data_IF_423677306220
#
_entry.id   IF_423677306220
#
_cell.length_a   1.000
_cell.length_b   1.000
_cell.length_c   1.000
_cell.angle_alpha   90.00
_cell.angle_beta   90.00
_cell.angle_gamma   90.00
#
_symmetry.space_group_name_H-M   'P 1'
#
loop_
_entity.id
_entity.type
_entity.pdbx_description
1 polymer ?
#
# COMPACT_ATOMS: atom_id res chain seq x y z
N UNK A 1 20.33 -12.04 -13.28
CA UNK A 1 19.85 -10.83 -12.61
C UNK A 1 19.21 -10.88 -11.85
N UNK A 2 19.07 -10.58 -10.43
CA UNK A 2 18.36 -10.42 -9.13
C UNK A 2 17.86 -8.95 -9.23
N UNK A 3 16.38 -8.78 -9.55
CA UNK A 3 16.38 -7.33 -8.93
C UNK A 3 15.94 -6.77 -7.64
N UNK A 4 16.76 -6.43 -6.93
CA UNK A 4 16.16 -6.09 -5.77
C UNK A 4 14.98 -4.77 -5.69
N UNK A 5 13.47 -5.45 -5.41
CA UNK A 5 12.76 -4.46 -4.97
C UNK A 5 12.93 -3.69 -3.88
N UNK A 6 13.50 -2.61 -4.13
CA UNK A 6 13.69 -1.54 -2.59
C UNK A 6 12.01 -0.82 -2.78
N UNK A 7 11.21 -0.34 -1.73
CA UNK A 7 10.32 0.00 -1.46
C UNK A 7 11.15 1.68 -1.41
N UNK A 8 10.63 2.75 -2.51
CA UNK A 8 10.63 4.35 -2.08
C UNK A 8 10.71 4.49 -0.70
N UNK A 9 11.59 5.31 -0.22
CA UNK A 9 11.30 6.05 1.00
C UNK A 9 10.41 6.90 1.22
N UNK A 10 9.32 6.29 2.42
CA UNK A 10 8.49 6.63 2.95
C UNK A 10 6.79 6.25 2.00
N UNK A 11 7.25 5.35 1.12
CA UNK A 11 5.91 4.75 -0.22
C UNK A 11 5.24 4.18 0.74
N UNK A 12 5.18 3.91 1.96
CA UNK A 12 4.25 3.01 2.72
C UNK A 12 3.02 4.19 3.65
N UNK A 13 3.77 5.11 3.90
CA UNK A 13 2.99 5.77 4.95
C UNK A 13 2.61 7.14 3.55
N UNK A 14 2.59 7.16 2.38
CA UNK A 14 2.12 8.05 1.50
C UNK A 14 1.11 7.35 0.85
N UNK A 15 1.20 6.09 0.54
CA UNK A 15 0.16 5.40 0.25
C UNK A 15 -1.21 5.01 1.13
N UNK A 16 -0.69 4.97 2.28
CA UNK A 16 -1.69 4.52 3.59
C UNK A 16 -2.33 5.94 3.61
N UNK A 17 -1.66 7.58 3.61
CA UNK A 17 -2.21 8.75 3.82
C UNK A 17 -3.16 8.61 2.73
N UNK A 18 -2.83 8.88 1.45
CA UNK A 18 -3.39 8.58 0.28
C UNK A 18 -5.20 7.83 0.15
N UNK A 19 -4.76 6.43 0.72
CA UNK A 19 -5.64 5.28 0.75
C UNK A 19 -6.78 6.18 2.11
N UNK A 20 -6.13 6.47 2.73
CA UNK A 20 -6.77 7.69 4.01
C UNK A 20 -7.86 8.55 3.85
N UNK A 21 -7.77 9.29 2.35
CA UNK A 21 -8.06 10.33 2.30
C UNK A 21 -9.11 9.99 0.78
N UNK A 22 -8.99 9.11 0.00
CA UNK A 22 -9.94 8.46 -0.97
C UNK A 22 -10.77 7.29 -0.80
N UNK A 23 -10.65 6.71 0.76
CA UNK A 23 -10.99 5.27 0.69
C UNK A 23 -10.96 4.27 -0.09
N UNK A 24 -9.99 4.73 -1.08
CA UNK A 24 -9.67 3.22 -2.11
C UNK A 24 -8.51 2.71 -2.05
N UNK A 25 -8.60 1.66 -2.49
CA UNK A 25 -7.21 0.97 -2.57
C UNK A 25 -7.02 0.86 -4.62
N UNK A 26 -6.40 1.45 -5.02
CA UNK A 26 -5.90 1.23 -6.49
C UNK A 26 -5.28 0.29 -6.78
N UNK A 27 -5.19 0.06 -8.51
CA UNK A 27 -4.25 -0.97 -9.20
C UNK A 27 -3.02 -1.22 -8.40
N UNK A 28 -2.53 0.36 -8.58
CA UNK A 28 -0.59 0.86 -8.09
C UNK A 28 -0.58 0.52 -6.75
N UNK A 29 -1.82 0.84 -5.78
CA UNK A 29 -1.56 0.52 -4.35
C UNK A 29 -1.38 -0.63 -3.94
N UNK A 30 -2.12 -1.94 -4.83
CA UNK A 30 -1.93 -3.05 -4.47
C UNK A 30 -0.98 -3.69 -4.86
N UNK A 31 -0.25 -3.32 -6.44
CA UNK A 31 1.27 -3.77 -5.89
C UNK A 31 2.25 -3.10 -4.94
N UNK A 32 2.17 -1.70 -5.10
CA UNK A 32 2.98 -0.92 -4.18
C UNK A 32 2.61 -2.16 -2.18
N UNK A 33 1.51 -2.74 -1.94
CA UNK A 33 1.68 -3.48 -0.97
C UNK A 33 1.62 -5.20 -1.24
N UNK A 34 2.05 -5.48 -2.34
CA UNK A 34 2.19 -6.79 -2.73
C UNK A 34 3.95 -6.71 -2.70
N UNK A 35 4.55 -5.47 -3.14
CA UNK A 35 6.17 -4.90 -3.00
C UNK A 35 6.17 -5.38 -1.04
N UNK A 36 5.82 -4.40 -0.94
CA UNK A 36 6.00 -3.87 0.96
C UNK A 36 5.62 -5.51 1.30
N UNK A 37 4.74 -6.29 1.42
CA UNK A 37 4.80 -8.23 1.82
C UNK A 37 5.69 -8.45 1.35
N UNK A 38 6.36 -8.76 0.33
CA UNK A 38 7.55 -9.72 -0.12
C UNK A 38 8.87 -9.20 0.57
N UNK A 39 8.81 -7.61 1.39
CA UNK A 39 10.17 -6.91 1.50
C UNK A 39 9.91 -7.06 3.23
N UNK A 40 8.85 -7.39 3.86
CA UNK A 40 8.06 -7.87 5.14
C UNK A 40 9.59 -7.18 5.94
N UNK A 41 10.47 -8.11 6.50
CA UNK A 41 11.50 -8.39 6.94
C UNK A 41 12.08 -6.88 6.97
N UNK A 42 12.44 -5.94 6.08
CA UNK A 42 12.93 -4.50 6.00
C UNK A 42 11.85 -3.64 7.03
N UNK A 43 10.78 -4.16 7.10
CA UNK A 43 9.91 -2.88 7.63
C UNK A 43 9.76 -3.01 8.65
N UNK A 44 9.77 -1.64 9.13
CA UNK A 44 10.01 -1.24 10.76
C UNK A 44 8.14 -1.94 11.25
N UNK A 45 8.32 -1.84 12.91
CA UNK A 45 7.15 -2.33 13.27
C UNK A 45 6.09 -1.49 13.13
N UNK A 46 6.17 -0.38 12.80
CA UNK A 46 5.01 0.51 12.51
C UNK A 46 4.43 0.32 11.36
N UNK A 47 5.54 0.37 10.22
CA UNK A 47 5.10 0.38 8.64
C UNK A 47 3.81 -0.97 8.69
N UNK A 48 4.48 -2.31 9.59
CA UNK A 48 3.82 -3.58 9.99
C UNK A 48 2.42 -3.41 9.86
N UNK A 49 2.18 -2.86 11.36
CA UNK A 49 0.97 -1.92 11.83
C UNK A 49 0.17 -1.80 10.91
N UNK A 50 0.81 -0.79 10.30
CA UNK A 50 -0.22 0.29 9.37
C UNK A 50 -0.80 -0.45 8.12
N UNK A 51 0.05 -1.26 7.64
CA UNK A 51 -0.47 -2.57 6.91
C UNK A 51 -1.82 -3.41 7.22
N UNK A 52 -1.61 -3.86 8.40
CA UNK A 52 -1.77 -5.11 9.10
C UNK A 52 -3.62 -4.24 9.13
N UNK A 53 -3.61 -3.22 9.80
CA UNK A 53 -4.85 -1.77 10.07
C UNK A 53 -5.71 -1.82 8.27
N UNK A 54 -4.43 -1.69 7.49
CA UNK A 54 -5.25 -1.08 6.20
C UNK A 54 -6.16 -2.51 5.43
N UNK A 55 -5.41 -3.57 5.91
CA UNK A 55 -5.88 -4.94 5.30
C UNK A 55 -7.56 -5.26 5.92
N UNK A 56 -7.02 -4.91 7.10
CA UNK A 56 -8.39 -5.06 8.30
C UNK A 56 -9.79 -4.21 7.75
N UNK A 57 -9.31 -2.91 7.46
CA UNK A 57 -10.43 -2.21 7.14
C UNK A 57 -10.62 -2.57 5.54
N UNK A 58 -9.81 -3.20 4.61
CA UNK A 58 -10.47 -3.44 3.51
C UNK A 58 -11.22 -4.69 3.61
N UNK A 59 -10.83 -5.99 4.28
CA UNK A 59 -11.69 -6.77 4.95
C UNK A 59 -12.96 -6.80 5.54
N UNK A 60 -13.60 -5.38 6.13
CA UNK A 60 -14.37 -4.88 6.68
C UNK A 60 -15.09 -4.00 5.92
N UNK A 61 -14.75 -4.53 4.30
CA UNK A 61 -15.65 -3.34 3.39
C UNK A 61 -15.42 -1.87 3.82
N UNK A 62 -14.90 -1.06 4.71
CA UNK A 62 -14.40 0.03 4.74
C UNK A 62 -14.00 1.12 4.06
N UNK A 63 -12.99 0.33 3.02
CA UNK A 63 -11.90 0.89 2.07
C UNK A 63 -12.30 -0.11 0.70
N UNK A 64 -12.86 0.63 -0.38
CA UNK A 64 -12.92 0.34 -1.66
C UNK A 64 -11.34 -0.70 -2.17
N UNK A 65 -11.56 -1.64 -2.86
CA UNK A 65 -10.79 -1.79 -4.35
C UNK A 65 -11.10 -1.29 -5.27
N UNK A 66 -10.64 -0.68 -6.22
CA UNK A 66 -10.75 -0.23 -7.64
C UNK A 66 -9.84 -0.54 -8.36
N UNK A 67 -9.46 -0.62 -10.18
CA UNK A 67 -9.21 -0.99 -10.55
C UNK A 67 -8.27 0.21 -11.74
N UNK A 68 -8.84 1.50 -11.11
CA UNK A 68 -8.34 2.70 -11.56
C UNK A 68 -6.13 2.81 -11.34
N UNK A 69 -5.82 3.40 -11.60
CA UNK A 69 -4.05 4.17 -11.70
C UNK A 69 -4.15 5.44 -11.15
N UNK A 70 -3.27 5.34 -10.10
CA UNK A 70 -3.29 6.82 -9.67
C UNK A 70 -2.69 7.45 -10.28
N UNK A 71 -1.94 7.58 -11.32
CA UNK A 71 -1.20 7.63 -12.06
C UNK A 71 -1.70 8.49 -13.12
N UNK A 72 -2.78 8.64 -13.33
CA UNK A 72 -4.08 9.05 -14.39
C UNK A 72 -4.65 10.33 -13.81
N UNK A 73 -4.68 11.08 -13.02
CA UNK A 73 -5.05 11.91 -12.03
C UNK A 73 -4.40 13.43 -12.03
N UNK A 74 -3.95 13.90 -12.86
CA UNK A 74 -3.02 15.19 -12.42
C UNK A 74 -4.33 16.53 -12.63
#
# INVERSE_FOLDING_TARGET
MYFSIQLLPHAISEMIAQIGCTRQVTLADRYGLMAAIFYLDHLSEDERFSIDRLLRSICRGRIQIVDEISALLH
#
